data_IF_028163236922
#
_entry.id   IF_028163236922
#
_cell.length_a   1.000
_cell.length_b   1.000
_cell.length_c   1.000
_cell.angle_alpha   90.00
_cell.angle_beta   90.00
_cell.angle_gamma   90.00
#
_symmetry.space_group_name_H-M   'P 1'
#
loop_
_entity.id
_entity.type
_entity.pdbx_description
1 polymer ?
#
# COMPACT_ATOMS: atom_id res chain seq x y z
N UNK A 1 47.66 -3.51 22.72
CA UNK A 1 47.47 -2.55 21.60
C UNK A 1 46.22 -2.98 20.58
N UNK A 2 44.82 -2.42 21.55
CA UNK A 2 43.73 -2.42 20.55
C UNK A 2 43.80 -1.80 18.81
N UNK A 3 43.27 -2.53 17.89
CA UNK A 3 42.42 -2.26 17.41
C UNK A 3 41.07 -2.56 16.89
N UNK A 4 40.73 -2.21 17.17
CA UNK A 4 38.70 -2.13 16.35
C UNK A 4 38.94 -1.39 15.65
N UNK A 5 38.69 -1.64 14.16
CA UNK A 5 38.72 -0.98 12.88
C UNK A 5 36.98 -1.33 12.74
N UNK A 6 35.85 -0.18 13.30
CA UNK A 6 34.74 -0.20 12.80
C UNK A 6 33.77 -0.17 11.38
N UNK A 7 32.77 -0.65 11.41
CA UNK A 7 31.35 -0.62 10.48
C UNK A 7 31.81 0.00 9.21
N UNK A 8 31.05 -0.87 8.30
CA UNK A 8 30.29 -0.07 6.91
C UNK A 8 29.38 -1.06 6.99
N UNK A 9 28.18 -0.65 7.70
CA UNK A 9 27.38 0.48 6.95
C UNK A 9 26.70 0.41 5.73
N UNK A 10 26.23 -0.67 5.58
CA UNK A 10 25.70 -1.19 3.96
C UNK A 10 24.21 -1.12 4.85
N UNK A 11 23.12 -0.50 4.64
CA UNK A 11 22.30 -0.14 4.83
C UNK A 11 21.00 -0.58 3.52
N UNK A 12 20.94 -1.61 2.49
CA UNK A 12 20.17 -1.40 1.19
C UNK A 12 19.09 -2.06 1.45
N UNK A 13 18.29 -1.67 2.31
CA UNK A 13 16.75 -2.92 2.41
C UNK A 13 16.15 -2.36 2.54
N UNK A 14 15.94 -0.70 3.16
CA UNK A 14 15.16 0.02 3.07
C UNK A 14 14.34 1.10 2.02
N UNK A 15 15.15 1.06 1.11
CA UNK A 15 14.60 1.86 -0.40
C UNK A 15 13.77 1.12 -1.33
N UNK A 16 13.94 -0.54 -1.45
CA UNK A 16 13.48 -1.33 -2.56
C UNK A 16 11.88 -1.65 -1.71
N UNK A 17 11.49 -1.39 -0.43
CA UNK A 17 10.29 -1.66 0.04
C UNK A 17 9.53 -0.27 -0.27
N UNK A 18 10.16 0.96 -0.23
CA UNK A 18 9.26 2.24 -0.27
C UNK A 18 8.87 2.78 -1.52
N UNK A 19 9.66 2.11 -2.50
CA UNK A 19 9.33 2.09 -3.92
C UNK A 19 8.02 1.21 -4.55
N UNK A 20 8.06 0.07 -3.67
CA UNK A 20 7.17 -0.99 -3.75
C UNK A 20 6.00 -0.69 -3.14
N UNK A 21 5.17 0.38 -2.61
CA UNK A 21 4.36 0.70 -1.48
C UNK A 21 4.15 1.79 -2.55
N UNK A 22 4.98 3.17 -2.63
CA UNK A 22 4.53 4.15 -4.19
C UNK A 22 4.66 3.14 -5.34
N UNK A 23 4.22 2.07 -5.89
CA UNK A 23 4.20 1.66 -7.05
C UNK A 23 2.99 0.71 -6.87
N UNK A 24 2.46 0.16 -5.82
CA UNK A 24 1.03 -0.44 -5.20
C UNK A 24 0.27 0.86 -4.99
N UNK A 25 0.38 1.84 -4.62
CA UNK A 25 -0.65 2.77 -4.30
C UNK A 25 -1.10 4.01 -5.79
N UNK A 26 0.09 3.95 -7.05
CA UNK A 26 0.27 4.07 -7.91
C UNK A 26 -0.88 3.37 -8.73
N UNK A 27 -0.80 1.39 -8.97
CA UNK A 27 -1.65 1.14 -9.44
C UNK A 27 -3.12 1.49 -8.70
N UNK A 28 -3.40 1.61 -7.84
CA UNK A 28 -4.33 1.42 -7.08
C UNK A 28 -4.92 2.21 -7.06
N UNK A 29 -4.66 3.66 -7.12
CA UNK A 29 -5.48 4.91 -7.25
C UNK A 29 -5.59 5.10 -9.14
N UNK A 30 -4.91 4.38 -10.43
CA UNK A 30 -5.05 4.64 -11.93
C UNK A 30 -6.35 3.56 -11.92
N UNK A 31 -6.42 2.12 -10.85
CA UNK A 31 -7.75 1.29 -10.68
C UNK A 31 -8.78 2.09 -10.54
N UNK A 32 -8.92 2.68 -9.50
CA UNK A 32 -10.02 3.38 -8.33
C UNK A 32 -10.46 4.51 -9.46
N UNK A 33 -9.64 4.86 -9.91
CA UNK A 33 -10.09 6.25 -10.95
C UNK A 33 -10.62 5.39 -12.23
N UNK A 34 -10.31 4.91 -12.79
CA UNK A 34 -10.85 3.77 -13.80
C UNK A 34 -12.40 3.27 -13.69
N UNK A 35 -12.25 2.99 -12.51
CA UNK A 35 -13.77 2.20 -11.61
C UNK A 35 -14.47 3.31 -11.52
N UNK A 36 -14.52 4.45 -10.88
CA UNK A 36 -14.98 5.67 -10.38
C UNK A 36 -15.24 6.42 -12.14
N UNK A 37 -14.40 6.27 -12.72
CA UNK A 37 -15.16 6.87 -14.60
C UNK A 37 -15.94 5.93 -14.74
N UNK A 38 -15.76 4.20 -14.51
CA UNK A 38 -16.95 3.99 -15.68
C UNK A 38 -18.41 3.50 -14.80
N UNK A 39 -18.19 4.26 -13.67
CA UNK A 39 -19.69 3.93 -12.62
C UNK A 39 -20.44 5.97 -13.24
N UNK A 40 -19.40 6.61 -13.40
CA UNK A 40 -19.96 7.80 -13.61
C UNK A 40 -20.68 8.15 -15.23
N UNK A 41 -20.32 7.18 -15.53
CA UNK A 41 -20.43 7.73 -17.11
C UNK A 41 -21.33 5.60 -17.66
N UNK A 42 -21.77 5.47 -16.60
CA UNK A 42 -22.63 3.97 -16.79
C UNK A 42 -22.01 3.17 -17.94
N UNK A 43 -20.37 3.03 -17.73
CA UNK A 43 -19.88 2.17 -19.03
C UNK A 43 -19.65 1.12 -18.11
N UNK A 44 -21.30 0.49 -18.57
CA UNK A 44 -20.78 -1.21 -17.51
C UNK A 44 -19.94 -2.06 -18.10
N UNK A 45 -19.86 -2.15 -19.18
CA UNK A 45 -18.57 -2.88 -20.11
C UNK A 45 -17.02 -2.68 -19.24
N UNK A 46 -16.84 -1.26 -18.70
CA UNK A 46 -15.47 -1.56 -18.50
C UNK A 46 -15.75 -1.53 -17.19
N UNK A 47 -16.79 -1.43 -16.28
CA UNK A 47 -16.98 -1.92 -14.66
C UNK A 47 -16.45 -3.01 -14.49
N UNK A 48 -16.40 -4.20 -15.05
CA UNK A 48 -15.27 -5.49 -14.66
C UNK A 48 -14.26 -5.65 -14.91
N UNK A 49 -14.05 -4.92 -15.90
CA UNK A 49 -12.21 -4.67 -16.16
C UNK A 49 -11.49 -4.44 -15.51
N UNK A 50 -11.91 -2.97 -14.95
CA UNK A 50 -11.68 -2.14 -13.32
C UNK A 50 -11.93 -2.80 -12.20
N UNK A 51 -12.59 -3.54 -12.14
CA UNK A 51 -13.10 -4.24 -10.75
C UNK A 51 -11.85 -5.49 -10.64
N UNK A 52 -11.71 -6.40 -12.16
CA UNK A 52 -10.55 -7.61 -11.87
C UNK A 52 -9.01 -6.82 -11.86
N UNK A 53 -9.03 -5.51 -12.46
CA UNK A 53 -7.45 -5.50 -11.98
C UNK A 53 -7.68 -4.78 -10.42
N UNK A 54 -8.06 -4.46 -10.04
CA UNK A 54 -8.38 -3.84 -8.30
C UNK A 54 -7.95 -5.43 -7.57
N UNK A 55 -8.48 -6.62 -8.11
CA UNK A 55 -8.50 -8.02 -7.58
C UNK A 55 -6.84 -8.48 -7.75
N UNK A 56 -6.40 -8.25 -9.27
CA UNK A 56 -4.64 -8.51 -9.56
C UNK A 56 -3.92 -7.91 -8.46
N UNK A 57 -4.16 -6.34 -8.05
CA UNK A 57 -3.33 -4.99 -7.34
C UNK A 57 -3.23 -6.24 -6.07
N UNK A 58 -4.57 -6.41 -5.17
CA UNK A 58 -5.20 -6.98 -4.27
C UNK A 58 -4.15 -8.29 -4.34
N UNK A 59 -3.92 -9.17 -4.75
CA UNK A 59 -3.43 -10.67 -5.25
C UNK A 59 -1.69 -10.36 -5.51
N UNK A 60 -1.36 -9.41 -6.05
CA UNK A 60 0.14 -9.34 -6.09
C UNK A 60 0.89 -8.54 -5.28
N UNK A 61 -0.08 -7.72 -4.58
CA UNK A 61 0.40 -6.98 -2.97
C UNK A 61 0.39 -7.98 -1.55
N UNK A 62 -0.35 -9.13 -1.87
CA UNK A 62 -0.72 -9.62 -0.22
C UNK A 62 0.64 -9.88 0.89
N UNK A 63 1.77 -10.08 0.09
CA UNK A 63 2.72 -10.34 1.11
C UNK A 63 3.30 -9.14 1.47
N UNK A 64 3.01 -7.70 0.66
CA UNK A 64 3.73 -6.40 1.56
C UNK A 64 3.16 -5.96 2.82
N UNK A 65 2.19 -6.33 3.67
CA UNK A 65 2.39 -5.91 4.59
C UNK A 65 3.29 -6.39 5.85
N UNK A 66 3.31 -8.04 5.55
CA UNK A 66 4.28 -8.69 6.17
C UNK A 66 5.48 -8.37 5.88
N UNK A 67 6.18 -8.13 4.82
CA UNK A 67 7.71 -7.09 4.75
C UNK A 67 7.90 -6.27 5.10
N UNK A 68 6.56 -5.17 5.41
CA UNK A 68 6.65 -4.02 5.74
C UNK A 68 7.12 -4.39 7.47
N UNK A 69 6.49 -5.15 7.52
CA UNK A 69 6.60 -5.51 9.65
C UNK A 69 7.51 -6.14 9.90
N UNK A 70 8.62 -7.23 8.69
CA UNK A 70 9.83 -7.61 9.12
C UNK A 70 10.69 -6.77 8.63
N UNK A 71 10.70 -5.73 8.42
CA UNK A 71 11.45 -4.67 7.77
C UNK A 71 11.72 -3.44 9.30
N UNK A 72 10.31 -2.85 9.80
CA UNK A 72 10.19 -2.63 11.23
C UNK A 72 11.06 -2.88 12.13
N UNK A 73 10.92 -4.58 12.42
CA UNK A 73 11.60 -5.10 13.30
C UNK A 73 13.10 -5.08 13.13
N UNK A 74 13.74 -5.42 12.30
CA UNK A 74 14.88 -4.67 11.62
C UNK A 74 15.40 -3.23 12.18
N UNK A 75 14.65 -2.42 12.86
CA UNK A 75 15.02 -1.03 12.18
C UNK A 75 15.33 -0.58 13.94
N UNK A 76 16.62 -0.32 13.78
CA UNK A 76 16.98 0.13 15.29
C UNK A 76 16.44 1.91 15.67
N UNK A 77 15.63 2.42 15.15
CA UNK A 77 14.95 3.19 15.64
C UNK A 77 13.79 3.55 15.65
N UNK A 78 13.17 3.45 16.92
CA UNK A 78 11.08 2.93 17.34
C UNK A 78 10.67 4.31 16.78
N UNK A 79 11.10 5.48 16.90
CA UNK A 79 10.50 6.32 15.76
C UNK A 79 10.00 5.95 14.05
N UNK A 80 10.89 4.84 13.57
CA UNK A 80 11.20 4.95 12.14
C UNK A 80 10.21 3.66 12.27
N UNK A 81 10.61 2.41 13.24
CA UNK A 81 9.74 1.52 13.32
C UNK A 81 8.15 1.47 13.15
N UNK A 82 7.56 3.05 13.91
CA UNK A 82 6.14 3.55 14.35
C UNK A 82 5.94 3.45 13.40
N UNK A 83 6.41 4.27 12.27
CA UNK A 83 6.17 4.56 11.09
C UNK A 83 6.26 3.43 9.82
N UNK A 84 6.68 2.85 9.78
CA UNK A 84 6.79 1.01 8.91
C UNK A 84 5.50 0.43 9.36
N UNK A 85 5.11 -0.11 10.86
CA UNK A 85 4.23 -0.32 11.14
C UNK A 85 2.81 0.34 10.79
N UNK A 86 2.82 1.62 10.99
CA UNK A 86 1.77 2.27 10.35
C UNK A 86 1.24 2.40 9.14
N UNK A 87 2.27 2.10 8.07
CA UNK A 87 2.37 1.73 6.47
C UNK A 87 1.55 0.64 6.53
N UNK A 88 2.26 -0.42 6.89
CA UNK A 88 1.81 -2.12 6.88
C UNK A 88 0.73 -2.17 7.12
N UNK A 89 -0.34 -1.48 8.38
CA UNK A 89 -1.58 -1.53 8.63
C UNK A 89 -2.43 -0.88 7.66
N UNK A 90 -1.61 0.39 6.77
CA UNK A 90 -2.82 0.98 5.99
C UNK A 90 -2.50 -0.02 4.91
N UNK A 91 -1.89 -0.52 4.70
CA UNK A 91 -1.83 -1.67 3.23
C UNK A 91 -2.49 -2.52 3.56
N UNK A 92 -2.47 -3.63 4.79
CA UNK A 92 -3.43 -4.39 5.55
C UNK A 92 -4.30 -4.17 5.06
N UNK A 93 -5.30 -3.23 5.71
CA UNK A 93 -6.34 -2.52 5.35
C UNK A 93 -7.08 -2.31 4.10
N UNK A 94 -6.22 -1.70 3.38
CA UNK A 94 -6.65 -1.85 2.00
C UNK A 94 -6.55 -2.94 1.27
N UNK A 95 -5.82 -4.32 1.34
CA UNK A 95 -5.77 -5.05 0.65
C UNK A 95 -7.28 -6.01 1.31
N UNK A 96 -7.38 -5.89 2.77
CA UNK A 96 -9.19 -5.95 3.50
C UNK A 96 -10.25 -5.41 2.84
N UNK A 97 -10.10 -4.09 2.34
CA UNK A 97 -11.36 -3.30 1.91
C UNK A 97 -11.29 -3.74 0.10
N UNK A 98 -10.17 -4.00 -0.78
CA UNK A 98 -10.36 -4.83 -1.70
C UNK A 98 -10.44 -6.20 -1.82
N UNK A 99 -10.26 -6.96 -0.78
CA UNK A 99 -11.09 -8.43 -0.18
C UNK A 99 -12.57 -8.40 -0.24
N UNK A 100 -13.24 -7.29 0.80
CA UNK A 100 -14.68 -6.96 1.19
C UNK A 100 -15.72 -6.59 -0.38
N UNK A 101 -14.51 -5.48 -1.22
CA UNK A 101 -14.91 -5.73 -2.52
C UNK A 101 -15.72 -6.89 -3.39
N UNK A 102 -15.08 -8.00 -3.32
CA UNK A 102 -15.00 -8.97 -3.68
C UNK A 102 -16.40 -9.93 -3.73
N UNK A 103 -16.63 -9.45 -2.60
CA UNK A 103 -18.05 -10.20 -1.60
C UNK A 103 -19.05 -9.51 -2.16
N UNK A 104 -19.27 -8.65 -2.72
CA UNK A 104 -20.21 -8.25 -3.90
C UNK A 104 -20.80 -6.52 -3.29
N UNK A 105 -21.39 -5.86 -4.42
CA UNK A 105 -21.47 -4.45 -4.86
C UNK A 105 -22.24 -3.80 -3.33
N UNK A 106 -22.99 -4.46 -2.79
CA UNK A 106 -24.23 -3.74 -1.67
C UNK A 106 -23.18 -2.61 -0.84
N UNK A 107 -22.06 -2.39 -0.71
CA UNK A 107 -21.40 -1.65 -0.07
C UNK A 107 -20.12 -1.12 -0.89
N UNK A 108 -20.21 -0.83 -2.37
CA UNK A 108 -19.66 -0.20 -3.05
C UNK A 108 -18.68 0.73 -2.64
N UNK A 109 -19.94 2.17 -2.52
CA UNK A 109 -19.89 3.39 -2.32
C UNK A 109 -18.79 3.44 -0.80
N UNK A 110 -19.38 3.16 -0.04
CA UNK A 110 -18.90 2.91 1.51
C UNK A 110 -17.35 2.51 1.54
N UNK A 111 -17.14 1.07 0.70
CA UNK A 111 -16.09 0.98 0.61
C UNK A 111 -15.07 2.08 -0.62
N UNK A 112 -15.55 2.46 -1.30
CA UNK A 112 -14.64 3.16 -2.47
C UNK A 112 -14.43 4.34 -1.37
N UNK A 113 -14.97 4.94 -0.63
CA UNK A 113 -14.56 6.25 0.64
C UNK A 113 -13.70 5.38 1.72
N UNK A 114 -13.65 4.34 1.77
CA UNK A 114 -12.70 4.07 3.11
C UNK A 114 -11.66 3.57 2.38
N UNK A 115 -11.50 3.12 0.67
CA UNK A 115 -10.37 2.65 -0.15
C UNK A 115 -9.48 4.06 -0.47
N UNK A 116 -10.34 5.33 -0.77
CA UNK A 116 -10.08 6.83 -0.99
C UNK A 116 -9.21 7.36 0.27
N UNK A 117 -10.07 7.23 2.04
CA UNK A 117 -8.93 7.71 3.24
C UNK A 117 -7.71 6.78 3.17
N UNK A 118 -7.80 5.74 3.41
CA UNK A 118 -6.29 4.53 3.49
C UNK A 118 -5.31 5.42 2.25
N UNK A 119 -5.58 5.67 0.93
CA UNK A 119 -4.98 6.12 -0.22
C UNK A 119 -4.24 7.30 0.49
N UNK A 120 -4.95 7.89 0.86
CA UNK A 120 -4.66 9.36 1.07
C UNK A 120 -3.67 9.46 2.49
N UNK A 121 -3.95 8.58 3.33
CA UNK A 121 -2.85 8.20 5.07
C UNK A 121 -1.68 7.57 4.26
N UNK A 122 -1.43 6.64 3.22
CA UNK A 122 -0.49 6.06 2.93
C UNK A 122 0.15 6.98 1.97
N UNK A 123 -0.27 8.20 0.89
CA UNK A 123 0.36 8.78 0.43
C UNK A 123 0.98 9.91 1.31
N UNK A 124 0.15 10.21 2.41
CA UNK A 124 0.57 11.37 3.54
C UNK A 124 1.60 10.31 4.08
N UNK A 125 1.67 9.18 4.08
CA UNK A 125 2.95 8.55 4.67
C UNK A 125 4.24 8.59 4.42
N UNK A 126 4.46 7.85 2.85
CA UNK A 126 5.52 8.19 1.94
C UNK A 126 5.77 9.10 1.89
N UNK A 127 4.89 10.56 1.72
CA UNK A 127 5.74 12.12 1.72
C UNK A 127 6.10 12.66 3.03
N UNK A 128 5.77 11.63 4.08
CA UNK A 128 6.91 12.10 5.06
C UNK A 128 8.12 11.34 5.24
N UNK A 129 8.46 10.31 4.75
CA UNK A 129 9.33 9.42 4.74
C UNK A 129 10.39 10.01 3.63
N UNK A 130 9.71 10.44 2.46
CA UNK A 130 10.87 11.54 1.33
C UNK A 130 11.41 12.39 1.87
N UNK A 131 11.26 12.78 3.32
CA UNK A 131 11.78 14.34 3.85
C UNK A 131 12.85 13.99 4.50
#
# INVERSE_FOLDING_TARGET
>A
MTDHATAAGETPESEPIQDEVAGFLAELEASALALDAALHFDERAAVKPAYDRLMRIAGAYRELPARLSNASAACARPQAAGAVDETAADVDAILAVLGEMSAGVEHYHRLAGALARLQSRLAAALARSAQ
#
